data_IF_042840693978
#
_entry.id   IF_042840693978
#
_cell.length_a   1.000
_cell.length_b   1.000
_cell.length_c   1.000
_cell.angle_alpha   90.00
_cell.angle_beta   90.00
_cell.angle_gamma   90.00
#
_symmetry.space_group_name_H-M   'P 1'
#
loop_
_entity.id
_entity.type
_entity.pdbx_description
1 polymer ?
#
# COMPACT_ATOMS: atom_id res chain seq x y z
N UNK A 1 -42.69 -16.47 -38.62
CA UNK A 1 -41.73 -16.87 -38.06
C UNK A 1 -41.87 -16.33 -36.27
N UNK A 2 -41.67 -16.90 -35.48
CA UNK A 2 -42.47 -18.12 -34.24
C UNK A 2 -42.08 -17.40 -33.04
N UNK A 3 -43.23 -17.48 -32.59
CA UNK A 3 -43.01 -16.80 -31.11
C UNK A 3 -42.27 -17.09 -29.61
N UNK A 4 -42.17 -18.48 -30.19
CA UNK A 4 -40.49 -19.57 -29.62
C UNK A 4 -39.59 -18.54 -29.45
N UNK A 5 -39.40 -17.69 -30.55
CA UNK A 5 -37.78 -17.26 -31.07
C UNK A 5 -37.77 -15.97 -29.86
N UNK A 6 -39.20 -14.87 -29.35
CA UNK A 6 -39.15 -14.22 -29.01
C UNK A 6 -38.97 -14.55 -27.07
N UNK A 7 -39.27 -15.72 -26.87
CA UNK A 7 -39.34 -16.48 -25.67
C UNK A 7 -37.62 -16.71 -25.25
N UNK A 8 -37.45 -17.14 -26.48
CA UNK A 8 -35.78 -17.71 -26.15
C UNK A 8 -34.68 -16.56 -25.70
N UNK A 9 -34.97 -15.17 -26.89
CA UNK A 9 -34.46 -14.04 -26.60
C UNK A 9 -34.68 -13.43 -24.78
N UNK A 10 -35.88 -13.26 -24.40
CA UNK A 10 -36.15 -12.64 -23.14
C UNK A 10 -35.58 -14.12 -22.40
N UNK A 11 -35.43 -15.02 -22.46
CA UNK A 11 -34.88 -16.05 -21.62
C UNK A 11 -33.62 -15.73 -21.24
N UNK A 12 -32.72 -15.61 -22.29
CA UNK A 12 -31.50 -14.95 -22.21
C UNK A 12 -31.06 -13.91 -21.75
N UNK A 13 -32.08 -12.94 -22.34
CA UNK A 13 -32.05 -11.26 -21.64
C UNK A 13 -31.90 -11.46 -20.21
N UNK A 14 -32.84 -12.39 -19.60
CA UNK A 14 -33.29 -12.73 -18.22
C UNK A 14 -32.16 -13.51 -17.54
N UNK A 15 -31.16 -14.55 -17.89
CA UNK A 15 -30.22 -15.35 -17.67
C UNK A 15 -28.77 -13.90 -17.74
N UNK A 16 -28.45 -13.21 -18.80
CA UNK A 16 -27.31 -12.03 -18.72
C UNK A 16 -27.59 -11.30 -17.61
N UNK A 17 -28.68 -10.91 -17.51
CA UNK A 17 -29.03 -9.72 -16.19
C UNK A 17 -28.90 -9.96 -15.15
N UNK A 18 -29.65 -11.65 -14.61
CA UNK A 18 -29.35 -12.10 -13.32
C UNK A 18 -27.75 -12.28 -13.08
N UNK A 19 -26.89 -13.07 -14.13
CA UNK A 19 -25.57 -13.07 -13.93
C UNK A 19 -24.88 -11.66 -13.95
N UNK A 20 -25.12 -10.80 -14.72
CA UNK A 20 -24.54 -9.18 -14.68
C UNK A 20 -24.72 -9.05 -12.97
N UNK A 21 -26.15 -9.05 -12.81
CA UNK A 21 -26.37 -8.69 -10.71
C UNK A 21 -25.46 -9.37 -10.14
N UNK A 22 -25.38 -10.93 -9.95
CA UNK A 22 -24.75 -11.84 -9.54
C UNK A 22 -23.05 -11.38 -9.49
N UNK A 23 -22.85 -11.34 -10.24
CA UNK A 23 -21.00 -10.86 -10.31
C UNK A 23 -20.88 -9.22 -10.13
N UNK A 24 -21.67 -8.28 -10.27
CA UNK A 24 -21.68 -7.11 -9.87
C UNK A 24 -21.53 -7.21 -8.09
N UNK A 25 -22.38 -7.91 -7.56
CA UNK A 25 -22.70 -8.11 -6.12
C UNK A 25 -21.85 -8.77 -5.72
N UNK A 26 -21.11 -9.54 -5.96
CA UNK A 26 -20.10 -10.38 -5.51
C UNK A 26 -18.62 -9.48 -5.84
N UNK A 27 -18.45 -8.63 -6.55
CA UNK A 27 -17.36 -7.90 -6.85
C UNK A 27 -17.57 -6.91 -6.10
N UNK A 28 -18.57 -6.51 -5.54
CA UNK A 28 -18.89 -5.49 -4.55
C UNK A 28 -18.71 -5.41 -3.39
N UNK A 29 -19.04 -7.11 -2.85
CA UNK A 29 -18.34 -7.77 -1.57
C UNK A 29 -16.75 -7.91 -1.72
N UNK A 30 -16.33 -7.99 -2.95
CA UNK A 30 -15.00 -8.55 -2.63
C UNK A 30 -14.04 -6.74 -2.97
N UNK A 31 -14.72 -6.09 -3.37
CA UNK A 31 -14.09 -4.35 -3.48
C UNK A 31 -14.20 -3.57 -1.68
N UNK A 32 -15.49 -4.37 -0.94
CA UNK A 32 -14.72 -4.03 0.51
C UNK A 32 -14.31 -4.23 1.45
N UNK A 33 -13.72 -5.42 1.05
CA UNK A 33 -12.70 -6.93 1.63
C UNK A 33 -11.89 -6.43 1.70
N UNK A 34 -11.09 -5.02 0.78
CA UNK A 34 -9.91 -4.85 0.28
C UNK A 34 -9.23 -4.01 0.82
N UNK A 35 -7.75 -4.07 1.32
CA UNK A 35 -7.20 -2.93 1.67
C UNK A 35 -6.12 -2.10 0.19
N UNK A 36 -6.13 -1.04 0.89
CA UNK A 36 -5.23 -0.09 -0.45
C UNK A 36 -4.01 0.34 0.12
N UNK A 37 -2.97 -0.69 0.57
CA UNK A 37 -1.68 -0.11 0.82
C UNK A 37 -1.04 0.86 -0.06
N UNK A 38 -0.43 1.58 0.01
CA UNK A 38 0.12 2.82 -0.15
C UNK A 38 1.60 3.07 0.62
N UNK A 39 2.64 3.40 0.27
CA UNK A 39 3.46 4.26 0.92
C UNK A 39 3.63 5.92 0.35
N UNK A 40 4.54 6.51 0.62
CA UNK A 40 5.09 8.04 0.23
C UNK A 40 5.97 8.77 1.40
N UNK A 41 6.60 9.80 0.46
CA UNK A 41 7.42 10.45 1.75
C UNK A 41 6.38 11.65 1.98
N UNK A 42 6.50 11.94 3.22
CA UNK A 42 6.07 13.34 3.77
C UNK A 42 7.03 13.97 4.50
N UNK A 43 7.36 15.33 4.06
CA UNK A 43 8.18 16.21 4.05
C UNK A 43 8.01 16.63 5.54
N UNK A 44 9.06 17.04 6.52
CA UNK A 44 8.67 17.55 7.65
C UNK A 44 9.22 18.87 8.04
N UNK A 45 8.65 20.08 8.12
CA UNK A 45 8.36 21.59 8.32
C UNK A 45 9.73 21.19 9.62
N UNK A 46 9.53 20.91 10.61
CA UNK A 46 11.25 20.54 11.93
C UNK A 46 11.12 19.36 11.05
N UNK A 47 13.17 19.36 11.04
CA UNK A 47 13.76 18.38 11.10
C UNK A 47 13.44 17.35 12.08
N UNK A 48 13.72 16.05 12.27
CA UNK A 48 13.96 15.17 13.22
C UNK A 48 14.67 14.51 13.64
N UNK A 49 15.46 15.06 14.96
CA UNK A 49 16.59 14.14 14.71
C UNK A 49 16.25 12.52 15.61
N UNK A 50 16.71 11.88 14.67
CA UNK A 50 16.62 9.97 15.48
C UNK A 50 17.84 9.94 16.22
N UNK A 51 17.68 9.59 17.36
CA UNK A 51 18.73 8.86 18.49
C UNK A 51 18.62 7.31 18.02
N UNK A 52 19.64 7.21 17.45
CA UNK A 52 19.66 5.55 17.02
C UNK A 52 20.87 5.01 18.33
N UNK A 53 20.82 3.87 18.57
CA UNK A 53 21.56 3.10 19.67
C UNK A 53 23.02 2.45 18.81
N UNK A 54 23.93 3.73 19.65
CA UNK A 54 25.41 2.99 19.15
C UNK A 54 25.79 3.64 18.15
N UNK A 55 24.84 5.05 17.48
CA UNK A 55 25.01 5.59 16.45
C UNK A 55 24.90 7.16 16.73
N UNK A 56 25.73 8.05 16.20
CA UNK A 56 25.41 9.31 16.04
C UNK A 56 24.01 9.59 15.46
N UNK A 57 23.29 11.04 16.18
CA UNK A 57 22.37 11.36 15.77
C UNK A 57 21.67 11.88 14.32
N UNK A 58 20.76 10.75 13.92
CA UNK A 58 21.07 11.26 12.56
C UNK A 58 19.52 11.74 12.21
N UNK A 59 19.79 13.10 11.41
CA UNK A 59 18.72 14.13 10.99
C UNK A 59 17.44 13.54 9.80
N UNK A 60 16.55 13.26 10.32
CA UNK A 60 15.39 12.94 9.13
C UNK A 60 14.73 14.27 8.67
N UNK A 61 14.27 14.80 7.53
CA UNK A 61 14.00 15.31 7.18
C UNK A 61 12.58 15.41 6.12
N UNK A 62 12.52 13.87 6.32
CA UNK A 62 11.49 13.53 5.70
C UNK A 62 10.42 11.88 6.70
N UNK A 63 9.34 11.79 6.80
CA UNK A 63 9.42 10.29 6.92
C UNK A 63 8.45 9.84 5.88
N UNK A 64 8.88 8.54 5.89
CA UNK A 64 8.08 7.34 4.88
C UNK A 64 6.63 7.22 5.84
N UNK A 65 5.64 7.23 5.09
CA UNK A 65 4.34 6.91 5.57
C UNK A 65 3.44 6.19 4.96
N UNK A 66 3.23 4.64 6.04
CA UNK A 66 2.38 4.08 5.37
C UNK A 66 1.33 3.97 5.53
N UNK A 67 0.35 4.03 4.61
CA UNK A 67 -1.40 4.58 4.80
C UNK A 67 -1.95 3.10 3.84
N UNK A 68 -3.25 3.14 4.34
CA UNK A 68 -3.95 2.46 3.83
C UNK A 68 -5.60 2.82 3.53
N UNK A 69 -5.66 3.00 2.19
CA UNK A 69 -6.97 4.03 1.39
C UNK A 69 -8.26 3.33 1.24
N UNK A 70 -8.12 2.02 1.64
CA UNK A 70 -9.10 0.99 1.34
C UNK A 70 -9.97 1.16 2.01
N UNK A 71 -11.21 0.44 2.11
CA UNK A 71 -12.16 0.59 3.41
C UNK A 71 -12.03 -0.58 4.10
N UNK A 72 -11.26 -1.94 4.10
CA UNK A 72 -10.69 -3.10 4.64
C UNK A 72 -9.05 -2.59 5.27
N UNK A 73 -9.20 -3.64 6.75
CA UNK A 73 -7.77 -3.34 7.18
C UNK A 73 -7.02 -4.46 6.64
N UNK A 74 -5.51 -3.93 6.51
CA UNK A 74 -4.40 -5.29 6.45
C UNK A 74 -4.36 -5.33 7.37
N UNK A 75 -3.53 -6.65 6.72
CA UNK A 75 -2.81 -7.38 8.22
C UNK A 75 -1.60 -7.83 7.54
N UNK A 76 -0.46 -8.23 8.52
CA UNK A 76 0.77 -8.83 8.28
C UNK A 76 1.82 -7.61 7.01
N UNK A 77 1.72 -6.41 7.30
CA UNK A 77 1.63 -5.45 6.51
C UNK A 77 3.74 -4.81 6.75
N UNK A 78 4.32 -5.09 5.91
CA UNK A 78 5.65 -5.57 5.52
C UNK A 78 5.93 -4.30 4.59
N UNK A 79 7.24 -3.61 4.62
CA UNK A 79 7.59 -2.51 3.74
C UNK A 79 9.08 -3.03 3.24
N UNK A 80 9.69 -3.50 2.08
CA UNK A 80 11.63 -3.44 1.88
C UNK A 80 11.27 -1.95 0.84
N UNK A 81 12.58 -1.58 1.10
CA UNK A 81 12.88 -0.77 0.01
C UNK A 81 14.14 -0.80 -0.43
N UNK A 82 14.45 -0.44 -1.98
CA UNK A 82 15.26 -0.46 -2.66
C UNK A 82 15.91 0.84 -3.00
N UNK A 83 16.97 1.01 -3.12
CA UNK A 83 17.53 2.02 -4.18
C UNK A 83 17.88 1.98 -5.85
N UNK A 84 18.00 3.09 -6.24
CA UNK A 84 17.74 2.76 -8.16
C UNK A 84 19.22 1.54 -8.55
N UNK A 85 20.25 1.39 -7.70
CA UNK A 85 20.79 0.63 -8.11
C UNK A 85 20.30 -1.04 -7.59
N UNK A 86 19.04 -1.09 -7.48
CA UNK A 86 18.38 -2.08 -6.69
C UNK A 86 18.88 -2.61 -5.30
N UNK A 87 20.04 -1.96 -4.54
CA UNK A 87 20.38 -2.69 -3.06
C UNK A 87 19.40 -2.11 -2.37
N UNK A 88 19.24 -3.26 -1.29
CA UNK A 88 18.49 -2.99 -0.33
C UNK A 88 18.73 -2.17 0.82
N UNK A 89 17.81 -1.34 1.27
CA UNK A 89 18.05 -0.39 2.11
C UNK A 89 16.89 -0.80 3.55
N UNK A 90 17.99 -0.41 4.49
CA UNK A 90 17.80 -1.15 5.63
C UNK A 90 17.10 0.60 6.40
N UNK A 91 15.78 0.30 7.00
CA UNK A 91 15.24 1.43 8.10
C UNK A 91 15.73 1.40 9.54
N UNK A 92 16.15 2.43 10.08
CA UNK A 92 17.19 1.54 11.14
C UNK A 92 16.39 2.63 12.69
N UNK A 93 15.21 3.45 12.16
CA UNK A 93 14.29 3.94 12.83
C UNK A 93 12.93 2.28 13.27
N UNK A 94 12.95 1.51 12.78
CA UNK A 94 11.82 0.64 13.44
C UNK A 94 12.38 -0.61 14.30
N UNK A 95 12.01 -0.50 15.40
CA UNK A 95 12.41 -1.92 16.63
C UNK A 95 12.54 -2.88 15.73
N UNK A 96 12.63 -4.23 16.10
CA UNK A 96 13.15 -5.23 16.31
C UNK A 96 11.90 -5.85 16.39
N UNK A 97 11.33 -6.46 15.43
CA UNK A 97 9.59 -7.08 15.31
C UNK A 97 8.43 -6.05 14.99
N UNK A 98 8.91 -4.99 14.87
CA UNK A 98 7.58 -3.73 14.53
C UNK A 98 7.38 -3.95 13.68
N UNK A 99 8.01 -4.41 12.35
CA UNK A 99 7.80 -4.86 10.93
C UNK A 99 7.52 -6.65 11.05
N UNK A 100 6.75 -7.35 10.41
CA UNK A 100 5.35 -6.78 9.92
C UNK A 100 4.60 -6.14 10.70
N UNK A 101 3.72 -4.99 10.50
CA UNK A 101 2.67 -4.57 11.48
C UNK A 101 1.14 -5.54 11.71
N UNK A 102 0.98 -6.01 12.93
CA UNK A 102 -0.26 -6.75 12.56
C UNK A 102 -1.37 -6.22 12.36
N UNK A 103 -1.50 -5.68 12.19
CA UNK A 103 -2.47 -4.72 11.81
C UNK A 103 -2.82 -2.90 10.99
N UNK A 104 -2.92 -2.76 10.04
CA UNK A 104 -2.84 -1.36 9.52
C UNK A 104 -5.13 -1.22 9.23
N UNK A 105 -5.45 -0.33 9.73
CA UNK A 105 -6.83 -0.45 10.31
C UNK A 105 -7.11 0.99 8.55
N UNK A 106 -8.86 0.50 8.08
CA UNK A 106 -8.95 1.22 7.27
C UNK A 106 -8.60 3.06 7.56
N UNK A 107 -8.00 3.46 6.73
CA UNK A 107 -7.61 4.74 6.87
C UNK A 107 -6.64 5.18 7.21
N UNK A 108 -6.13 4.11 7.76
CA UNK A 108 -4.98 4.55 9.10
C UNK A 108 -3.45 5.22 8.11
N UNK A 109 -2.20 5.71 9.27
CA UNK A 109 -1.56 6.27 9.05
C UNK A 109 -0.33 5.62 9.74
N UNK A 110 1.05 4.62 9.27
CA UNK A 110 1.92 4.63 10.33
C UNK A 110 3.10 5.55 9.63
N UNK A 111 3.65 6.75 10.47
CA UNK A 111 4.67 7.13 10.25
C UNK A 111 6.44 6.69 10.54
N UNK A 112 7.21 6.50 9.86
CA UNK A 112 8.42 6.03 9.95
C UNK A 112 9.37 6.77 9.78
N UNK A 113 10.48 7.48 10.42
CA UNK A 113 11.29 8.74 10.31
C UNK A 113 12.24 8.07 9.54
N UNK A 114 12.48 9.12 8.08
CA UNK A 114 13.43 8.46 6.92
C UNK A 114 15.19 8.67 7.68
N UNK A 115 15.60 7.38 8.03
CA UNK A 115 16.74 6.61 8.57
C UNK A 115 17.39 5.61 8.30
N UNK A 116 18.21 5.34 6.93
CA UNK A 116 18.43 4.41 6.26
C UNK A 116 19.48 3.59 6.01
N UNK A 117 19.79 2.92 6.08
CA UNK A 117 21.60 2.37 5.52
C UNK A 117 21.23 1.58 3.91
N UNK A 118 22.51 1.76 3.50
CA UNK A 118 23.59 3.01 3.67
C UNK A 118 23.55 3.74 3.39
N UNK A 119 23.89 5.05 4.49
CA UNK A 119 23.70 6.06 4.50
C UNK A 119 25.01 7.33 2.91
N UNK A 120 25.37 6.36 2.15
CA UNK A 120 26.40 6.85 1.97
C UNK A 120 26.19 7.57 0.48
N UNK A 121 24.73 6.97 -0.15
CA UNK A 121 24.08 7.29 -1.11
C UNK A 121 23.05 8.44 -1.56
N UNK A 122 23.05 9.49 -1.70
CA UNK A 122 21.88 10.52 -1.65
C UNK A 122 21.44 10.17 -3.27
N UNK A 123 20.60 9.23 -3.16
CA UNK A 123 19.66 9.11 -4.21
C UNK A 123 18.09 9.72 -3.97
N UNK A 124 17.95 10.37 -4.91
CA UNK A 124 16.61 10.52 -5.22
C UNK A 124 15.21 10.15 -5.40
N UNK A 125 15.98 8.82 -5.94
CA UNK A 125 14.75 7.79 -6.45
C UNK A 125 14.98 6.39 -5.52
N UNK A 126 13.66 5.36 -5.54
CA UNK A 126 13.45 4.86 -4.43
C UNK A 126 12.64 3.91 -4.36
N UNK A 127 12.07 2.67 -4.88
CA UNK A 127 11.26 1.55 -5.27
C UNK A 127 10.89 0.85 -3.47
N UNK A 128 9.80 0.98 -3.40
CA UNK A 128 9.11 0.35 -1.86
C UNK A 128 8.41 -1.18 -2.55
N UNK A 129 8.71 -2.00 -1.84
CA UNK A 129 7.73 -3.05 -1.89
C UNK A 129 6.75 -3.33 -0.90
N UNK A 130 5.80 -2.69 -0.80
CA UNK A 130 4.64 -3.24 0.33
C UNK A 130 4.01 -4.39 -0.02
N UNK A 131 3.75 -5.44 1.24
CA UNK A 131 3.59 -6.98 1.01
C UNK A 131 2.24 -6.91 2.28
N UNK A 132 0.76 -7.16 2.38
CA UNK A 132 -0.01 -7.41 3.45
C UNK A 132 -0.99 -8.43 3.11
N UNK A 133 -1.87 -9.02 4.17
CA UNK A 133 -3.06 -10.07 3.53
C UNK A 133 -4.12 -8.66 3.91
N UNK A 134 -5.50 -9.35 2.94
CA UNK A 134 -6.24 -8.77 3.16
C UNK A 134 -8.14 -9.57 3.00
N UNK A 135 -8.91 -9.48 3.07
CA UNK A 135 -9.84 -10.15 3.03
C UNK A 135 -10.26 -10.54 1.50
N UNK A 136 -9.25 -10.99 1.01
CA UNK A 136 -9.25 -11.32 -0.75
C UNK A 136 -7.52 -12.31 -0.68
N UNK A 137 -7.05 -12.09 0.59
CA UNK A 137 -5.58 -13.23 0.68
C UNK A 137 -4.48 -12.29 0.05
N UNK A 138 -3.00 -12.48 -0.02
CA UNK A 138 -2.02 -11.86 0.20
C UNK A 138 -1.82 -10.99 -1.07
N UNK A 139 -1.75 -10.12 -0.92
CA UNK A 139 -1.35 -8.90 -1.56
C UNK A 139 0.31 -8.52 -1.73
N UNK A 140 0.60 -7.72 -2.84
CA UNK A 140 1.78 -7.14 -2.76
C UNK A 140 1.81 -5.79 -3.92
N UNK A 141 2.47 -4.71 -3.57
CA UNK A 141 2.85 -3.26 -4.55
C UNK A 141 4.16 -2.92 -4.37
N UNK A 142 4.35 -2.55 -5.90
CA UNK A 142 5.74 -2.05 -6.14
C UNK A 142 4.92 -0.71 -5.68
N UNK A 143 5.79 0.60 -5.18
CA UNK A 143 5.50 1.93 -4.97
C UNK A 143 6.55 2.76 -5.19
N UNK A 144 6.76 3.34 -6.85
CA UNK A 144 7.92 3.84 -7.08
C UNK A 144 8.07 5.47 -6.04
N UNK A 145 9.14 5.76 -5.26
CA UNK A 145 9.44 6.78 -4.19
C UNK A 145 10.21 7.60 -4.78
N UNK A 146 9.98 9.02 -4.76
CA UNK A 146 11.30 9.87 -4.78
C UNK A 146 10.95 11.27 -3.98
N UNK A 147 12.19 11.70 -3.50
CA UNK A 147 12.51 12.58 -2.71
C UNK A 147 12.05 14.09 -3.30
N UNK A 148 11.28 14.93 -2.30
CA UNK A 148 10.10 15.98 -3.01
C UNK A 148 9.56 15.75 -3.96
N UNK A 149 8.85 14.74 -4.40
CA UNK A 149 7.67 14.58 -5.06
C UNK A 149 6.65 14.23 -3.61
N UNK A 150 5.45 15.53 -3.70
CA UNK A 150 4.61 15.12 -2.79
C UNK A 150 3.54 14.13 -3.09
N UNK A 151 3.35 13.51 -2.06
CA UNK A 151 1.90 12.13 -2.23
C UNK A 151 0.86 13.07 -3.61
N UNK A 152 0.44 12.33 -4.05
CA UNK A 152 -1.20 12.48 -4.79
C UNK A 152 -2.15 12.92 -4.14
N UNK A 153 -2.40 14.08 -4.53
CA UNK A 153 -4.18 14.62 -3.34
C UNK A 153 -4.86 13.67 -3.48
N UNK A 154 -4.99 13.62 -2.13
CA UNK A 154 -6.35 12.57 -2.15
C UNK A 154 -7.72 12.91 -3.03
#
# INVERSE_FOLDING_TARGET
MSQWLGIVIAAAALALSLYTLVTQELRGRRAERRADMTVSFHWLTSRAYVELEGREPVMAGYHLVLSNRGPAAATDVDVTLRDESGRQLRLLDVEKGELPLAEMAAGARYPIPWAYEPFRQHSRRFEATLTWADGNGNQQRVVPLRRGQLPPAP
#
